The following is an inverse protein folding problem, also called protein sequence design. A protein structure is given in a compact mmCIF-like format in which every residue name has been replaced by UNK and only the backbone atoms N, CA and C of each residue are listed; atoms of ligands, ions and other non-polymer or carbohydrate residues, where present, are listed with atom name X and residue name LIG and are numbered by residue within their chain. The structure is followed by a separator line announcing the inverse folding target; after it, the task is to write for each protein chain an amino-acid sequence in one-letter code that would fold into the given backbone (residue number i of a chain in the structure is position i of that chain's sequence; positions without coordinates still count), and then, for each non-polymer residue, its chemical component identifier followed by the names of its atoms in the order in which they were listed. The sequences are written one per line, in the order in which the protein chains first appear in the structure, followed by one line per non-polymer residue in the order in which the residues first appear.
data_IF_040257353110
#
_entry.id   IF_040257353110
#
_cell.length_a   1.000
_cell.length_b   1.000
_cell.length_c   1.000
_cell.angle_alpha   90.00
_cell.angle_beta   90.00
_cell.angle_gamma   90.00
#
_symmetry.space_group_name_H-M   'P 1'
#
loop_
_entity.id
_entity.type
_entity.pdbx_description
1 polymer ?
#
# COMPACT_ATOMS: atom_id res chain seq x y z
N UNK A 1 -15.17 13.32 -35.38
CA UNK A 1 -14.47 11.85 -34.53
C UNK A 1 -13.61 13.45 -33.66
N UNK A 2 -13.53 13.53 -32.42
CA UNK A 2 -13.23 14.24 -31.33
C UNK A 2 -11.88 13.63 -30.97
N UNK A 3 -10.40 13.22 -31.46
CA UNK A 3 -9.36 13.04 -30.31
C UNK A 3 -9.39 13.19 -29.30
N UNK A 4 -9.58 12.28 -28.29
CA UNK A 4 -9.46 12.84 -26.78
C UNK A 4 -7.89 13.45 -26.59
N UNK A 5 -7.24 15.05 -26.24
CA UNK A 5 -6.23 14.53 -25.90
C UNK A 5 -5.82 14.16 -24.51
N UNK A 6 -4.74 13.04 -24.63
CA UNK A 6 -4.02 12.47 -23.82
C UNK A 6 -3.66 14.07 -22.96
N UNK A 7 -4.17 14.32 -21.51
CA UNK A 7 -3.52 15.37 -20.63
C UNK A 7 -2.06 14.38 -20.20
N UNK A 8 -1.07 14.39 -20.88
CA UNK A 8 0.07 14.26 -20.30
C UNK A 8 0.14 15.36 -19.12
N UNK A 9 0.41 14.99 -17.60
CA UNK A 9 0.49 15.55 -16.50
C UNK A 9 2.02 16.14 -16.68
N UNK A 10 2.12 17.32 -17.07
CA UNK A 10 3.46 18.16 -17.61
C UNK A 10 3.76 18.67 -16.38
N UNK A 11 4.89 18.93 -15.76
CA UNK A 11 5.51 19.69 -14.90
C UNK A 11 5.24 20.84 -14.30
N UNK A 12 3.86 21.29 -15.08
CA UNK A 12 3.96 22.99 -14.69
C UNK A 12 1.84 22.92 -14.44
N UNK A 13 1.51 21.27 -14.09
CA UNK A 13 0.35 21.64 -13.27
C UNK A 13 0.85 21.60 -11.31
N UNK A 14 -0.29 22.47 -10.48
CA UNK A 14 0.36 23.29 -9.33
C UNK A 14 0.30 21.77 -8.37
N UNK A 15 0.41 20.37 -8.96
CA UNK A 15 0.54 19.00 -8.14
C UNK A 15 2.23 18.73 -8.50
N UNK A 16 3.16 19.30 -9.28
CA UNK A 16 3.91 18.62 -10.00
C UNK A 16 5.24 18.56 -8.38
N UNK A 17 5.27 19.30 -7.47
CA UNK A 17 5.98 19.32 -6.04
C UNK A 17 5.55 18.38 -5.52
N UNK A 18 4.56 17.67 -5.66
CA UNK A 18 3.70 16.39 -4.90
C UNK A 18 4.55 15.27 -5.44
N UNK A 19 4.39 15.31 -7.07
CA UNK A 19 4.81 13.94 -7.74
C UNK A 19 6.13 14.15 -7.58
N UNK A 20 6.90 15.17 -7.46
CA UNK A 20 8.33 14.97 -7.39
C UNK A 20 8.67 14.63 -6.58
N UNK A 21 7.78 14.70 -5.00
CA UNK A 21 7.87 13.98 -3.64
C UNK A 21 7.49 12.87 -3.64
N UNK A 22 6.58 12.30 -4.27
CA UNK A 22 6.20 10.89 -4.30
C UNK A 22 7.66 10.33 -5.12
N UNK A 23 7.44 10.70 -6.18
CA UNK A 23 9.23 10.08 -6.78
C UNK A 23 10.26 9.77 -5.92
N UNK A 24 10.66 10.85 -5.03
CA UNK A 24 11.77 10.53 -4.49
C UNK A 24 11.49 9.71 -3.41
N UNK A 25 10.22 9.43 -2.51
CA UNK A 25 9.74 8.22 -1.72
C UNK A 25 9.68 7.28 -2.66
N UNK A 26 9.93 7.25 -3.66
CA UNK A 26 9.47 5.86 -4.97
C UNK A 26 11.00 5.37 -5.05
N UNK A 27 11.90 6.02 -5.50
CA UNK A 27 13.13 5.92 -5.72
C UNK A 27 13.80 5.47 -4.40
N UNK A 28 14.15 6.01 -3.17
CA UNK A 28 14.42 5.61 -2.07
C UNK A 28 14.13 4.24 -1.52
N UNK A 29 12.70 3.86 -1.49
CA UNK A 29 12.10 2.86 -1.37
C UNK A 29 12.64 1.78 -2.24
N UNK A 30 12.78 1.88 -3.59
CA UNK A 30 13.06 1.40 -4.24
C UNK A 30 14.66 0.60 -4.27
N UNK A 31 15.69 1.52 -3.60
CA UNK A 31 16.96 1.75 -3.22
C UNK A 31 16.82 0.75 -2.22
N UNK A 32 16.16 0.77 -0.99
CA UNK A 32 16.47 -0.46 0.03
C UNK A 32 15.77 -1.62 -0.13
N UNK A 33 14.95 -1.62 -1.26
CA UNK A 33 14.66 -3.06 -1.86
C UNK A 33 15.76 -3.44 -2.03
N UNK A 34 16.43 -3.10 -3.33
CA UNK A 34 17.68 -3.22 -3.90
C UNK A 34 18.80 -3.94 -3.12
N UNK A 35 19.13 -2.90 -2.00
CA UNK A 35 19.91 -3.08 -1.01
C UNK A 35 19.29 -5.05 0.03
N UNK A 36 18.22 -4.83 0.60
CA UNK A 36 17.99 -5.95 0.94
C UNK A 36 18.06 -7.02 0.04
N UNK A 37 17.85 -7.04 -1.07
CA UNK A 37 17.40 -8.44 -1.81
C UNK A 37 19.36 -8.45 -1.94
N UNK A 38 20.40 -7.45 -2.56
CA UNK A 38 21.61 -7.96 -2.42
C UNK A 38 22.06 -8.53 -1.30
N UNK A 39 21.99 -8.54 -0.05
CA UNK A 39 22.33 -8.50 1.08
C UNK A 39 21.89 -10.24 0.93
N UNK A 40 21.06 -11.12 0.30
CA UNK A 40 20.20 -12.27 0.12
C UNK A 40 18.87 -11.92 1.37
N UNK A 41 18.55 -10.94 1.57
CA UNK A 41 17.04 -11.00 2.04
C UNK A 41 16.06 -11.64 0.81
N UNK A 42 14.94 -11.82 1.16
CA UNK A 42 14.09 -12.56 -0.06
C UNK A 42 12.75 -11.96 0.71
N UNK A 43 12.21 -11.79 -0.51
CA UNK A 43 10.54 -11.34 -0.29
C UNK A 43 9.69 -12.90 -0.66
N UNK A 44 8.68 -13.03 0.93
CA UNK A 44 7.64 -13.85 0.50
C UNK A 44 6.31 -13.16 -0.24
N UNK A 45 5.62 -14.08 -1.06
CA UNK A 45 4.26 -14.19 -1.38
C UNK A 45 3.92 -14.63 -0.77
N UNK A 46 2.16 -13.88 -0.17
CA UNK A 46 1.34 -14.33 1.32
C UNK A 46 -0.26 -14.18 0.23
N UNK A 47 -0.48 -15.09 0.80
CA UNK A 47 -2.02 -15.21 0.33
C UNK A 47 -2.98 -14.12 0.74
N UNK A 48 -3.90 -13.91 0.06
CA UNK A 48 -5.17 -12.61 0.17
C UNK A 48 -5.72 -12.99 1.81
N UNK A 49 -6.25 -14.57 2.03
CA UNK A 49 -6.66 -14.64 3.01
C UNK A 49 -5.78 -14.75 4.29
N UNK A 50 -4.43 -15.13 4.02
CA UNK A 50 -3.98 -15.14 5.14
C UNK A 50 -4.12 -14.06 7.07
N UNK A 51 -4.85 -14.53 8.04
CA UNK A 51 -4.60 -13.70 9.03
C UNK A 51 -3.73 -14.19 10.37
N UNK A 52 -2.92 -13.36 10.67
CA UNK A 52 -2.11 -13.75 11.59
C UNK A 52 -2.97 -14.64 13.47
N UNK A 53 -4.41 -14.04 13.25
CA UNK A 53 -5.22 -14.85 14.19
C UNK A 53 -6.82 -14.46 13.76
N UNK A 54 -6.71 -16.17 13.66
CA UNK A 54 -8.15 -17.05 13.15
C UNK A 54 -9.08 -15.92 13.92
N UNK A 55 -10.74 -15.54 13.08
CA UNK A 55 -11.53 -15.26 14.09
C UNK A 55 -12.11 -15.91 15.24
N UNK A 56 -11.84 -14.98 16.21
CA UNK A 56 -11.95 -15.76 17.88
C UNK A 56 -13.90 -15.82 17.95
N UNK A 57 -14.37 -16.63 17.83
CA UNK A 57 -15.63 -16.72 18.71
C UNK A 57 -16.25 -16.17 19.23
N UNK A 58 -17.30 -15.26 19.29
CA UNK A 58 -18.06 -14.25 19.97
C UNK A 58 -18.12 -14.73 21.07
N UNK A 59 -17.89 -14.01 22.42
CA UNK A 59 -18.47 -14.90 23.95
C UNK A 59 -19.59 -14.15 24.26
N UNK A 60 -21.31 -15.13 24.07
CA UNK A 60 -21.85 -14.90 24.27
C UNK A 60 -22.65 -13.94 25.65
N UNK A 61 -22.10 -12.76 25.90
CA UNK A 61 -22.30 -12.10 27.37
C UNK A 61 -23.72 -11.70 27.12
N UNK A 62 -24.70 -11.76 26.60
CA UNK A 62 -26.08 -11.60 25.74
C UNK A 62 -26.88 -12.33 27.30
N UNK A 63 -27.65 -11.84 28.19
CA UNK A 63 -28.23 -12.06 29.41
C UNK A 63 -27.49 -12.09 30.58
N UNK A 64 -25.92 -11.48 31.11
CA UNK A 64 -25.42 -11.53 32.02
C UNK A 64 -25.94 -10.44 32.89
N UNK A 65 -26.78 -9.67 32.42
CA UNK A 65 -27.20 -8.26 33.51
C UNK A 65 -28.50 -8.76 33.61
N UNK A 66 -28.95 -8.57 35.02
CA UNK A 66 -30.21 -8.79 35.20
C UNK A 66 -31.40 -7.92 34.60
N UNK A 67 -32.48 -8.06 34.33
CA UNK A 67 -33.14 -7.51 33.66
C UNK A 67 -34.19 -6.69 34.90
#
# INVERSE_FOLDING_TARGET
MHAEGYHTHGDDTPNSATIAERKRQRDEVASEIEAFLAQGGGITTIDDNVRADPPKKPESNYGSRPI
#
